data_IF_989956777026
#
_entry.id   IF_989956777026
#
_cell.length_a   1.000
_cell.length_b   1.000
_cell.length_c   1.000
_cell.angle_alpha   90.00
_cell.angle_beta   90.00
_cell.angle_gamma   90.00
#
_symmetry.space_group_name_H-M   'P 1'
#
loop_
_entity.id
_entity.type
_entity.pdbx_description
1 polymer ?
#
# COMPACT_ATOMS: atom_id res chain seq x y z
N UNK A 1 36.27 10.57 -65.44
CA UNK A 1 35.20 11.09 -66.07
C UNK A 1 34.62 11.86 -65.34
N UNK A 2 34.11 12.95 -66.16
CA UNK A 2 33.39 13.76 -64.92
C UNK A 2 31.57 13.46 -64.90
N UNK A 3 31.46 13.62 -63.68
CA UNK A 3 29.25 14.18 -63.43
C UNK A 3 29.74 14.48 -62.58
N UNK A 4 29.37 15.31 -61.66
CA UNK A 4 28.86 15.77 -60.27
C UNK A 4 27.28 15.85 -60.46
N UNK A 5 26.15 15.27 -59.86
CA UNK A 5 25.24 15.49 -60.12
C UNK A 5 24.17 16.02 -58.90
N UNK A 6 24.57 17.83 -58.84
CA UNK A 6 24.30 18.39 -57.13
C UNK A 6 22.44 18.39 -57.59
N UNK A 7 22.16 17.50 -56.52
CA UNK A 7 20.78 17.25 -56.16
C UNK A 7 19.94 18.39 -55.47
N UNK A 8 19.57 19.70 -55.75
CA UNK A 8 18.99 20.43 -55.28
C UNK A 8 18.23 20.32 -53.58
N UNK A 9 19.15 21.24 -52.56
CA UNK A 9 18.52 20.85 -51.14
C UNK A 9 17.85 21.31 -51.23
N UNK A 10 16.44 21.35 -51.38
CA UNK A 10 15.13 21.94 -50.93
C UNK A 10 14.92 21.96 -49.20
N UNK A 11 15.37 22.98 -48.91
CA UNK A 11 15.48 23.34 -47.64
C UNK A 11 14.17 23.50 -46.89
N UNK A 12 13.38 22.67 -46.13
CA UNK A 12 12.46 22.85 -45.20
C UNK A 12 12.34 23.13 -44.02
N UNK A 13 11.69 24.59 -44.10
CA UNK A 13 11.42 25.57 -43.01
C UNK A 13 11.03 25.13 -41.56
N UNK A 14 12.31 24.86 -40.87
CA UNK A 14 12.25 24.43 -39.28
C UNK A 14 11.13 25.39 -38.83
N UNK A 15 10.17 24.96 -38.37
CA UNK A 15 9.02 25.82 -37.42
C UNK A 15 9.97 25.75 -35.72
N UNK A 16 10.08 26.66 -35.75
CA UNK A 16 10.76 26.76 -34.44
C UNK A 16 9.04 26.69 -33.57
N UNK A 17 8.74 25.89 -32.91
CA UNK A 17 7.84 25.34 -31.69
C UNK A 17 7.96 26.07 -30.10
N UNK A 18 8.79 26.86 -30.25
CA UNK A 18 8.46 27.73 -28.91
C UNK A 18 8.01 27.63 -28.27
N UNK A 19 7.89 26.43 -26.97
CA UNK A 19 7.17 25.90 -25.54
C UNK A 19 7.35 26.80 -25.01
N UNK A 20 6.04 27.23 -24.28
CA UNK A 20 5.91 28.04 -23.22
C UNK A 20 6.45 27.41 -22.31
N UNK A 21 7.96 28.33 -21.30
CA UNK A 21 8.85 27.60 -20.43
C UNK A 21 7.12 28.34 -19.03
N UNK A 22 6.33 27.27 -18.47
CA UNK A 22 5.35 27.08 -17.36
C UNK A 22 6.42 27.50 -16.82
N UNK A 23 6.65 28.75 -16.31
CA UNK A 23 7.48 28.46 -14.95
C UNK A 23 6.23 28.22 -13.62
N UNK A 24 6.29 27.06 -13.21
CA UNK A 24 6.06 26.84 -12.24
C UNK A 24 6.77 27.53 -10.93
N UNK A 25 6.24 28.50 -10.34
CA UNK A 25 6.77 29.06 -8.79
C UNK A 25 5.27 29.52 -7.92
N UNK A 26 4.79 28.32 -7.68
CA UNK A 26 3.94 28.78 -6.03
C UNK A 26 3.92 27.48 -5.02
N UNK A 27 4.67 28.31 -3.83
CA UNK A 27 4.17 28.53 -2.96
C UNK A 27 4.10 27.36 -1.61
N UNK A 28 5.02 27.49 -0.89
CA UNK A 28 5.33 26.86 0.56
C UNK A 28 3.92 26.86 1.26
N UNK A 29 2.52 26.38 1.01
CA UNK A 29 1.62 26.53 1.66
C UNK A 29 1.29 25.08 2.62
N UNK A 30 1.43 25.60 3.81
CA UNK A 30 1.36 24.05 5.02
C UNK A 30 0.52 23.50 4.41
N UNK A 31 0.67 22.01 4.49
CA UNK A 31 -0.14 21.05 5.31
C UNK A 31 -1.18 21.40 5.95
N UNK A 32 -2.22 21.41 5.36
CA UNK A 32 -3.20 21.58 6.30
C UNK A 32 -3.33 19.62 6.26
N UNK A 33 -3.36 19.61 7.55
CA UNK A 33 -3.98 17.89 7.98
C UNK A 33 -5.39 17.90 7.44
N UNK A 34 -5.53 16.85 6.54
CA UNK A 34 -6.64 16.54 6.30
C UNK A 34 -7.12 15.65 6.82
N UNK A 35 -8.32 16.18 7.70
CA UNK A 35 -8.98 15.20 9.23
C UNK A 35 -9.34 13.68 8.27
N UNK A 36 -9.21 12.88 9.05
CA UNK A 36 -9.50 11.70 9.10
C UNK A 36 -10.85 11.41 8.38
N UNK A 37 -11.18 11.52 7.44
CA UNK A 37 -12.22 10.57 6.50
C UNK A 37 -11.27 9.48 6.08
N UNK A 38 -11.51 8.10 6.84
CA UNK A 38 -11.08 6.57 6.58
C UNK A 38 -11.91 6.70 5.68
N UNK A 39 -11.00 6.40 4.01
CA UNK A 39 -11.84 6.01 2.60
C UNK A 39 -12.01 4.80 3.23
N UNK A 40 -13.13 4.72 2.74
CA UNK A 40 -13.80 3.18 2.98
C UNK A 40 -13.23 2.45 2.11
N UNK A 41 -12.27 1.45 1.37
CA UNK A 41 -11.76 1.22 1.16
C UNK A 41 -13.03 0.19 0.57
N UNK A 42 -13.06 -0.03 -1.20
CA UNK A 42 -13.57 -0.63 -1.80
C UNK A 42 -13.55 -2.03 -1.58
N UNK A 43 -14.46 -2.59 -1.55
CA UNK A 43 -14.24 -4.34 -0.98
C UNK A 43 -14.33 -4.25 -2.33
N UNK A 44 -13.77 -5.76 -2.27
CA UNK A 44 -13.14 -6.64 -3.82
C UNK A 44 -14.42 -7.57 -3.92
N UNK A 45 -14.50 -8.15 -5.55
CA UNK A 45 -15.35 -9.29 -5.64
C UNK A 45 -15.43 -10.21 -4.57
N UNK A 46 -14.75 -10.81 -3.45
CA UNK A 46 -14.33 -11.77 -2.70
C UNK A 46 -14.48 -11.47 -1.21
N UNK A 47 -14.89 -9.94 -1.62
CA UNK A 47 -15.17 -9.02 0.06
C UNK A 47 -13.90 -8.63 0.53
N UNK A 48 -12.83 -9.14 -0.13
CA UNK A 48 -11.88 -8.63 0.76
C UNK A 48 -10.89 -7.10 0.24
N UNK A 49 -9.71 -6.71 0.90
CA UNK A 49 -8.97 -5.47 0.85
C UNK A 49 -8.64 -5.23 -1.33
N UNK A 50 -8.45 -4.37 -1.69
CA UNK A 50 -7.47 -4.47 -2.77
C UNK A 50 -6.98 -3.32 -3.04
N UNK A 51 -5.42 -3.53 -3.75
CA UNK A 51 -4.33 -2.81 -4.05
C UNK A 51 -4.70 -2.54 -5.36
N UNK A 52 -3.87 -1.61 -6.34
CA UNK A 52 -2.97 -1.42 -7.51
C UNK A 52 -1.98 -2.59 -8.10
N UNK A 53 -2.13 -3.65 -8.59
CA UNK A 53 -1.31 -4.79 -9.38
C UNK A 53 -0.48 -4.26 -10.92
N UNK A 54 -0.79 -3.27 -11.34
CA UNK A 54 -0.59 -2.51 -12.99
C UNK A 54 -0.40 -4.10 -14.04
N UNK A 55 -1.00 -4.22 -14.54
CA UNK A 55 -2.31 -3.77 -15.41
C UNK A 55 -3.01 -4.20 -14.61
N UNK A 56 -3.26 -5.35 -13.56
CA UNK A 56 -4.79 -5.81 -12.33
C UNK A 56 -4.78 -5.11 -11.44
N UNK A 57 -5.34 -5.76 -10.85
CA UNK A 57 -5.71 -5.31 -9.32
C UNK A 57 -5.42 -6.49 -8.77
N UNK A 58 -4.98 -6.65 -7.45
CA UNK A 58 -4.99 -7.54 -6.31
C UNK A 58 -5.86 -7.66 -5.46
N UNK A 59 -6.53 -8.65 -4.88
CA UNK A 59 -7.39 -8.67 -3.30
C UNK A 59 -7.34 -9.56 -2.39
N UNK A 60 -7.01 -9.31 -1.22
CA UNK A 60 -6.31 -10.13 -0.20
C UNK A 60 -7.87 -10.05 1.11
N UNK A 61 -7.92 -11.27 1.51
CA UNK A 61 -9.28 -11.63 2.71
C UNK A 61 -8.27 -12.34 3.31
N UNK A 62 -8.65 -12.27 4.63
CA UNK A 62 -8.43 -13.10 6.04
C UNK A 62 -10.34 -14.13 6.04
N UNK A 63 -9.86 -14.80 6.35
CA UNK A 63 -11.26 -16.05 6.35
C UNK A 63 -11.03 -17.35 6.80
N UNK A 64 -11.42 -17.95 8.19
CA UNK A 64 -11.19 -18.98 8.66
C UNK A 64 -9.59 -19.50 8.87
N UNK A 65 -8.65 -18.37 9.47
CA UNK A 65 -7.45 -18.55 9.47
C UNK A 65 -6.67 -18.84 8.43
N UNK A 66 -7.28 -18.55 7.18
CA UNK A 66 -6.44 -18.52 6.09
C UNK A 66 -6.16 -17.49 5.36
N UNK A 67 -5.06 -17.22 4.58
CA UNK A 67 -4.79 -15.68 3.57
C UNK A 67 -5.40 -16.33 2.13
N UNK A 68 -6.38 -15.57 1.51
CA UNK A 68 -6.72 -15.57 0.60
C UNK A 68 -6.41 -14.76 -0.27
N UNK A 69 -6.14 -14.57 -1.51
CA UNK A 69 -5.24 -14.00 -2.69
C UNK A 69 -5.97 -14.01 -3.80
N UNK A 70 -6.51 -12.95 -4.29
CA UNK A 70 -6.96 -13.14 -5.74
C UNK A 70 -6.00 -12.08 -6.61
N UNK A 71 -5.97 -12.40 -7.73
CA UNK A 71 -5.41 -11.50 -9.06
C UNK A 71 -6.96 -11.08 -9.88
N UNK A 72 -6.95 -9.88 -9.99
CA UNK A 72 -8.26 -9.55 -10.87
C UNK A 72 -7.81 -8.78 -11.95
N UNK A 73 -8.99 -8.98 -13.21
CA UNK A 73 -8.48 -8.17 -14.07
C UNK A 73 -8.41 -6.46 -14.08
N UNK A 74 -8.28 -6.00 -15.42
CA UNK A 74 -7.78 -4.52 -15.45
C UNK A 74 -9.18 -2.99 -14.85
N UNK A 75 -10.45 -4.02 -15.13
CA UNK A 75 -11.48 -3.25 -14.11
C UNK A 75 -11.66 -3.59 -12.78
N UNK A 76 -10.69 -4.40 -12.01
CA UNK A 76 -10.80 -4.96 -10.70
C UNK A 76 -11.62 -6.18 -10.76
N UNK A 77 -12.33 -6.83 -12.03
CA UNK A 77 -12.99 -8.17 -11.97
C UNK A 77 -12.73 -9.52 -11.71
N UNK A 78 -13.31 -10.47 -11.23
CA UNK A 78 -12.48 -11.74 -11.18
C UNK A 78 -11.71 -12.04 -12.07
N UNK A 79 -10.72 -12.82 -11.90
CA UNK A 79 -10.06 -13.40 -12.88
C UNK A 79 -9.53 -14.73 -12.58
N UNK A 80 -9.56 -15.61 -13.74
CA UNK A 80 -9.15 -17.42 -13.16
C UNK A 80 -7.79 -17.13 -12.71
N UNK A 81 -7.47 -18.58 -11.85
CA UNK A 81 -5.84 -18.67 -11.33
C UNK A 81 -4.99 -19.57 -12.11
N UNK A 82 -5.80 -20.07 -13.47
CA UNK A 82 -5.35 -20.82 -14.53
C UNK A 82 -3.98 -20.12 -15.51
N UNK A 83 -2.76 -20.78 -15.06
CA UNK A 83 -1.23 -21.17 -15.62
C UNK A 83 -0.91 -19.61 -14.74
N UNK A 84 -1.19 -19.27 -13.61
CA UNK A 84 -1.14 -18.32 -12.78
C UNK A 84 -0.23 -19.11 -11.94
N UNK A 85 1.00 -18.75 -11.06
CA UNK A 85 1.72 -18.55 -9.91
C UNK A 85 2.34 -17.83 -9.16
N UNK A 86 2.31 -17.82 -8.18
CA UNK A 86 2.84 -16.77 -7.09
C UNK A 86 3.50 -17.02 -5.70
N UNK A 87 4.44 -16.00 -5.00
CA UNK A 87 4.69 -15.95 -3.45
C UNK A 87 4.17 -14.93 -2.86
N UNK A 88 4.51 -14.80 -1.71
CA UNK A 88 3.78 -13.69 -0.81
C UNK A 88 4.90 -13.50 0.38
N UNK A 89 5.69 -12.34 0.29
CA UNK A 89 6.53 -12.15 1.81
C UNK A 89 6.15 -11.00 2.28
N UNK A 90 5.48 -11.74 3.58
CA UNK A 90 5.08 -11.45 4.70
C UNK A 90 5.97 -10.86 5.39
N UNK A 91 5.69 -9.63 5.91
CA UNK A 91 6.75 -8.86 7.24
C UNK A 91 6.17 -8.66 8.35
N UNK A 92 6.48 -8.89 9.09
CA UNK A 92 5.91 -9.28 10.76
C UNK A 92 5.89 -7.98 11.70
N UNK A 93 5.71 -7.34 12.36
CA UNK A 93 5.71 -5.87 13.21
C UNK A 93 7.03 -5.95 13.66
N UNK A 94 7.76 -6.69 13.95
CA UNK A 94 9.20 -6.80 14.55
C UNK A 94 10.22 -6.41 13.18
N UNK A 95 9.70 -6.50 11.93
CA UNK A 95 10.62 -6.42 10.94
C UNK A 95 11.01 -7.84 10.03
N UNK A 96 10.76 -8.89 11.02
CA UNK A 96 10.99 -10.37 9.99
C UNK A 96 10.32 -10.46 9.11
N UNK A 97 10.56 -11.17 7.89
CA UNK A 97 10.14 -11.55 6.85
C UNK A 97 9.65 -13.02 6.43
N UNK A 98 8.88 -13.41 6.22
CA UNK A 98 8.58 -14.76 5.59
C UNK A 98 8.10 -14.90 4.40
N UNK A 99 8.48 -15.93 3.60
CA UNK A 99 8.03 -15.97 2.33
C UNK A 99 7.57 -17.12 2.02
N UNK A 100 6.12 -17.10 1.33
CA UNK A 100 5.43 -18.46 1.26
C UNK A 100 4.72 -18.16 -0.06
N UNK A 101 5.10 -19.56 -1.01
CA UNK A 101 4.73 -19.88 -1.94
C UNK A 101 2.98 -20.37 -2.39
N UNK A 102 2.06 -19.35 -3.14
CA UNK A 102 0.86 -19.39 -3.22
C UNK A 102 0.46 -20.82 -3.71
N UNK A 103 -0.91 -21.49 -3.03
CA UNK A 103 -1.60 -22.19 -3.21
C UNK A 103 -2.64 -21.99 -4.26
N UNK A 104 -2.96 -22.90 -5.41
CA UNK A 104 -4.06 -22.28 -6.45
C UNK A 104 -5.41 -23.05 -5.26
N UNK A 105 -6.66 -21.82 -4.73
CA UNK A 105 -7.64 -22.45 -4.40
C UNK A 105 -8.48 -21.95 -5.06
N UNK A 106 -9.68 -23.09 -5.35
CA UNK A 106 -11.13 -22.35 -6.05
C UNK A 106 -10.80 -22.23 -8.05
N UNK A 107 -11.17 -21.57 -8.06
CA UNK A 107 -11.33 -21.34 -10.07
C UNK A 107 -10.53 -19.93 -10.00
N UNK A 108 -10.43 -18.84 -9.02
CA UNK A 108 -9.97 -17.74 -9.03
C UNK A 108 -8.88 -17.17 -7.88
N UNK A 109 -8.32 -18.21 -6.99
CA UNK A 109 -8.00 -17.47 -5.51
C UNK A 109 -6.62 -18.57 -5.23
N UNK A 110 -6.17 -18.03 -4.81
CA UNK A 110 -4.88 -18.52 -4.23
C UNK A 110 -5.13 -18.50 -2.49
N UNK A 111 -4.55 -19.35 -2.15
CA UNK A 111 -4.16 -19.43 -0.39
C UNK A 111 -2.66 -19.56 0.30
N UNK A 112 -2.71 -19.03 1.50
CA UNK A 112 -1.86 -19.37 2.34
C UNK A 112 -1.90 -19.48 3.56
N UNK A 113 -1.70 -20.67 4.09
CA UNK A 113 -2.41 -21.76 4.99
C UNK A 113 -1.60 -21.33 6.49
N UNK A 114 -0.63 -20.17 6.54
CA UNK A 114 0.08 -20.45 7.45
C UNK A 114 -0.07 -19.75 8.52
N UNK A 115 -0.69 -19.79 10.03
CA UNK A 115 -1.56 -19.34 10.73
C UNK A 115 -0.20 -17.96 11.26
N UNK A 116 0.77 -18.55 11.78
CA UNK A 116 1.84 -17.42 12.04
C UNK A 116 2.06 -16.24 11.51
N UNK A 117 1.29 -16.08 10.26
CA UNK A 117 1.36 -14.88 9.18
C UNK A 117 -0.22 -14.29 9.64
N UNK A 118 -0.91 -14.91 10.15
CA UNK A 118 -2.33 -13.97 10.38
C UNK A 118 -2.33 -12.66 11.19
N UNK A 119 -0.93 -12.38 11.67
CA UNK A 119 -0.24 -11.10 11.93
C UNK A 119 0.62 -10.51 11.68
N UNK A 120 0.41 -10.37 10.11
CA UNK A 120 1.29 -9.49 9.45
C UNK A 120 1.12 -8.05 9.66
N UNK A 121 2.07 -7.14 9.58
CA UNK A 121 2.16 -5.89 9.34
C UNK A 121 1.75 -5.69 7.85
N UNK A 122 2.95 -6.20 6.65
CA UNK A 122 2.68 -6.13 5.51
C UNK A 122 2.49 -7.38 4.79
N UNK A 123 2.10 -6.92 3.47
CA UNK A 123 2.31 -8.16 2.66
C UNK A 123 2.60 -7.59 0.93
N UNK A 124 3.80 -8.07 0.77
CA UNK A 124 3.95 -7.67 -0.96
C UNK A 124 3.76 -9.79 -1.79
N UNK A 125 2.56 -9.68 -2.54
CA UNK A 125 2.61 -10.66 -3.21
C UNK A 125 3.12 -10.23 -4.45
N UNK A 126 3.71 -11.52 -5.45
CA UNK A 126 4.29 -11.52 -6.56
C UNK A 126 3.36 -12.53 -7.14
N UNK A 127 2.70 -12.13 -8.21
CA UNK A 127 1.91 -13.47 -9.12
C UNK A 127 3.03 -13.40 -10.84
N UNK A 128 3.30 -14.53 -10.81
CA UNK A 128 3.40 -14.78 -12.26
C UNK A 128 2.44 -15.12 -13.20
N UNK A 129 2.06 -13.68 -14.14
CA UNK A 129 1.31 -14.08 -15.05
C UNK A 129 1.85 -14.26 -16.92
N UNK A 130 1.79 -15.92 -16.85
CA UNK A 130 2.83 -15.54 -18.68
C UNK A 130 3.94 -14.96 -18.84
N UNK A 131 4.24 -15.62 -17.75
CA UNK A 131 5.93 -15.26 -16.78
C UNK A 131 6.86 -13.75 -16.70
N UNK A 132 5.46 -13.17 -16.71
CA UNK A 132 5.54 -11.77 -15.96
C UNK A 132 5.25 -11.49 -14.88
N UNK A 133 6.11 -10.91 -13.84
CA UNK A 133 5.67 -10.58 -12.40
C UNK A 133 4.62 -9.28 -12.57
N UNK A 134 3.76 -9.59 -11.55
CA UNK A 134 2.73 -8.61 -11.19
C UNK A 134 2.48 -8.52 -10.37
N UNK A 135 2.80 -7.29 -9.37
CA UNK A 135 2.55 -7.52 -7.65
C UNK A 135 1.66 -6.13 -7.58
N UNK A 136 1.61 -6.69 -5.68
CA UNK A 136 0.86 -5.52 -5.40
C UNK A 136 0.95 -5.59 -3.91
N UNK A 137 1.18 -4.33 -2.56
CA UNK A 137 1.05 -4.11 -1.45
C UNK A 137 0.05 -4.00 -0.60
N UNK A 138 -0.17 -4.49 0.24
CA UNK A 138 -1.19 -4.55 1.29
C UNK A 138 -0.48 -4.22 2.52
N UNK A 139 -0.99 -3.56 3.23
CA UNK A 139 -0.80 -3.11 4.84
C UNK A 139 -2.19 -4.15 5.52
N UNK A 140 -1.79 -4.63 6.56
CA UNK A 140 -2.85 -5.03 7.57
C UNK A 140 -3.19 -3.99 8.48
N UNK A 141 -4.20 -2.91 8.34
CA UNK A 141 -4.32 -2.05 9.11
C UNK A 141 -4.87 -2.60 10.51
N UNK A 142 -5.74 -3.71 10.63
CA UNK A 142 -6.13 -3.91 11.60
C UNK A 142 -4.80 -4.37 13.12
N UNK A 143 -3.90 -4.44 11.87
CA UNK A 143 -2.44 -5.03 12.83
C UNK A 143 -1.97 -3.37 13.14
N UNK A 144 -2.10 -2.84 11.86
CA UNK A 144 -1.50 -1.32 12.19
C UNK A 144 -2.09 -0.36 13.23
N UNK A 145 -3.36 -0.38 13.59
CA UNK A 145 -3.79 0.34 15.16
C UNK A 145 -3.54 -0.09 16.31
N UNK A 146 -3.09 -1.16 16.11
CA UNK A 146 -2.69 -1.67 17.31
C UNK A 146 -0.93 -1.25 17.63
N UNK A 147 -0.36 -0.45 16.70
CA UNK A 147 1.18 0.25 16.73
C UNK A 147 1.00 1.31 16.94
N UNK A 148 -0.10 2.26 15.99
CA UNK A 148 -0.05 3.60 16.40
C UNK A 148 -0.29 3.82 18.31
N UNK A 149 0.54 3.43 18.93
CA UNK A 149 0.66 3.64 19.83
C UNK A 149 0.44 5.50 20.39
N UNK A 150 -0.29 6.10 20.40
CA UNK A 150 -0.41 7.49 20.98
C UNK A 150 0.07 7.13 22.42
N UNK A 151 1.05 8.40 23.38
CA UNK A 151 0.93 8.66 24.46
C UNK A 151 0.57 10.11 24.45
N UNK A 152 -0.31 10.65 25.54
CA UNK A 152 -0.91 11.62 26.25
C UNK A 152 -0.17 12.22 27.79
N UNK A 153 -0.49 13.21 27.87
CA UNK A 153 -0.06 13.94 29.14
C UNK A 153 -1.36 14.07 30.03
N UNK A 154 -1.12 13.47 31.28
CA UNK A 154 -2.39 13.43 32.22
C UNK A 154 -2.81 14.82 32.51
N UNK A 155 -2.01 16.04 32.64
CA UNK A 155 -2.09 16.74 32.86
C UNK A 155 -2.77 18.03 32.06
N UNK A 156 -1.65 17.12 30.84
CA UNK A 156 -2.20 18.55 29.13
C UNK A 156 -2.51 17.17 28.24
N UNK A 157 -3.86 16.85 28.51
CA UNK A 157 -4.37 16.38 27.12
C UNK A 157 -4.30 16.90 25.62
N UNK A 158 -3.83 17.87 25.61
CA UNK A 158 -3.64 18.51 24.30
C UNK A 158 -2.19 18.30 23.68
N UNK A 159 -1.59 17.56 24.67
CA UNK A 159 -0.06 16.91 24.73
C UNK A 159 0.04 15.59 24.40
N UNK A 160 0.08 15.19 23.34
CA UNK A 160 0.13 13.64 22.10
C UNK A 160 1.41 13.78 21.39
N UNK A 161 1.94 12.55 21.76
CA UNK A 161 3.06 11.83 21.10
C UNK A 161 3.31 10.46 20.70
N UNK A 162 3.88 10.29 19.26
CA UNK A 162 4.06 8.63 18.52
C UNK A 162 5.16 8.05 19.93
N UNK A 163 5.85 8.47 20.86
CA UNK A 163 6.65 7.92 21.35
C UNK A 163 6.33 8.06 22.97
N UNK A 164 6.81 7.48 23.78
CA UNK A 164 6.95 7.44 25.18
C UNK A 164 8.06 8.60 25.33
N UNK A 165 7.90 8.97 26.32
CA UNK A 165 8.47 10.51 26.69
C UNK A 165 8.39 11.81 28.28
N UNK A 166 8.32 12.36 28.07
CA UNK A 166 7.80 13.97 28.99
C UNK A 166 7.25 14.67 28.55
N UNK A 167 6.23 14.86 28.96
CA UNK A 167 5.57 16.30 28.55
C UNK A 167 6.79 17.72 28.84
N UNK A 168 6.27 18.13 26.99
CA UNK A 168 7.05 19.37 27.34
C UNK A 168 6.41 20.79 28.39
N UNK A 169 4.94 20.64 28.71
CA UNK A 169 4.59 21.32 29.61
C UNK A 169 5.07 21.27 31.28
N UNK A 170 4.99 20.06 31.37
CA UNK A 170 4.74 19.82 32.83
C UNK A 170 6.03 18.62 33.18
N UNK A 171 6.81 18.20 32.39
CA UNK A 171 7.91 17.08 32.16
C UNK A 171 7.35 15.65 32.98
N UNK A 172 5.77 15.36 33.55
CA UNK A 172 5.60 14.52 33.70
C UNK A 172 5.49 13.17 32.91
N UNK A 173 5.56 12.12 32.95
CA UNK A 173 6.13 10.85 31.77
C UNK A 173 4.45 11.06 30.85
N UNK A 174 4.43 10.79 29.59
CA UNK A 174 3.27 10.63 28.69
C UNK A 174 3.18 9.50 29.20
N UNK A 175 1.77 9.01 28.97
CA UNK A 175 1.25 7.86 29.43
C UNK A 175 0.68 7.23 28.15
N UNK A 176 0.41 6.14 27.84
CA UNK A 176 0.16 5.61 26.50
C UNK A 176 -1.31 5.66 26.70
N UNK A 177 -2.21 5.92 25.54
CA UNK A 177 -3.54 5.86 25.70
C UNK A 177 -3.91 4.90 24.90
N UNK A 178 -4.32 3.32 25.65
CA UNK A 178 -4.73 2.61 24.70
C UNK A 178 -6.34 2.52 24.76
N UNK A 179 -6.30 2.96 23.45
CA UNK A 179 -7.87 2.78 22.48
C UNK A 179 -8.78 1.31 22.89
N UNK A 180 -7.79 0.27 23.82
CA UNK A 180 -8.53 -0.99 23.64
C UNK A 180 -8.43 -1.54 25.02
N UNK A 181 -8.47 -1.91 26.21
CA UNK A 181 -8.41 -2.41 27.26
C UNK A 181 -9.94 -2.20 28.53
N UNK A 182 -10.19 -3.34 28.88
CA UNK A 182 -11.33 -3.21 29.72
C UNK A 182 -11.05 -2.01 31.17
N UNK A 183 -12.43 -1.42 30.92
CA UNK A 183 -12.30 -0.38 32.39
C UNK A 183 -12.03 -1.24 33.20
N UNK A 184 -10.74 -1.09 34.19
CA UNK A 184 -10.29 -1.11 35.51
C UNK A 184 -10.73 0.13 36.54
N UNK A 185 -12.18 0.15 36.76
CA UNK A 185 -12.28 0.61 37.78
C UNK A 185 -11.64 0.27 39.54
N UNK A 186 -11.27 0.99 39.83
CA UNK A 186 -10.67 0.57 41.18
C UNK A 186 -11.37 1.69 42.31
N UNK A 187 -12.36 1.40 42.96
CA UNK A 187 -12.56 2.35 43.90
C UNK A 187 -11.60 2.35 45.25
#
# INVERSE_FOLDING_TARGET
>A
MKKLAVKLLTILPLMLISAPIVQAQHDHGSEKRESHHVKELAKGPHGGTVEEAKPYYAEILIKDGEILLYLLDADAKKMGNKDITGEATFTMSDGKSIKETLTAFGDDGFVVSNKDLLSYSNCLVVFLVEGKNVSAKFNNYSNNLQKEKSYSCPMHPGIKSDKAGKCSECGMNLVEDTKNGPEQHHH
#
